data_IF_271079846832
#
_entry.id   IF_271079846832
#
_cell.length_a   1.000
_cell.length_b   1.000
_cell.length_c   1.000
_cell.angle_alpha   90.00
_cell.angle_beta   90.00
_cell.angle_gamma   90.00
#
_symmetry.space_group_name_H-M   'P 1'
#
loop_
_entity.id
_entity.type
_entity.pdbx_description
1 polymer ?
#
# COMPACT_ATOMS: atom_id res chain seq x y z
N UNK A 1 9.33 -4.48 -23.23
CA UNK A 1 8.88 -3.49 -22.11
C UNK A 1 9.85 -2.10 -22.16
N UNK A 2 10.69 -2.10 -22.34
CA UNK A 2 11.57 -0.68 -22.87
C UNK A 2 11.25 0.01 -24.05
N UNK A 3 11.03 -0.89 -24.79
CA UNK A 3 9.87 -0.02 -26.14
C UNK A 3 8.74 0.62 -25.85
N UNK A 4 8.19 0.44 -25.11
CA UNK A 4 6.90 0.97 -25.01
C UNK A 4 6.94 1.93 -23.86
N UNK A 5 8.17 2.30 -23.09
CA UNK A 5 8.08 3.06 -21.95
C UNK A 5 9.41 4.35 -22.38
N UNK A 6 9.85 4.12 -24.08
CA UNK A 6 10.84 5.04 -24.70
C UNK A 6 9.75 6.07 -25.07
N UNK A 7 9.06 5.06 -26.20
CA UNK A 7 7.36 5.83 -26.71
C UNK A 7 6.55 6.82 -25.45
N UNK A 8 6.55 6.63 -24.35
CA UNK A 8 5.63 6.88 -23.52
C UNK A 8 6.13 8.25 -22.72
N UNK A 9 7.46 8.51 -22.95
CA UNK A 9 8.16 9.26 -22.38
C UNK A 9 8.49 10.11 -23.91
N UNK A 10 9.15 10.22 -24.48
CA UNK A 10 9.03 10.79 -25.45
C UNK A 10 7.59 11.50 -26.05
N UNK A 11 6.25 10.91 -25.63
CA UNK A 11 5.20 11.59 -26.31
C UNK A 11 4.80 12.39 -25.04
N UNK A 12 5.07 12.53 -23.99
CA UNK A 12 4.83 13.24 -22.84
C UNK A 12 5.93 14.68 -22.48
N UNK A 13 6.84 14.03 -23.20
CA UNK A 13 8.04 15.67 -23.68
C UNK A 13 6.81 16.44 -24.90
N UNK A 14 6.38 15.68 -26.08
CA UNK A 14 5.95 16.37 -26.88
C UNK A 14 4.47 16.74 -26.16
N UNK A 15 3.53 16.51 -25.52
CA UNK A 15 2.52 16.57 -24.94
C UNK A 15 3.37 18.41 -24.13
N UNK A 16 3.69 17.88 -23.56
CA UNK A 16 4.43 19.36 -22.59
C UNK A 16 5.09 20.49 -23.60
N UNK A 17 5.81 19.97 -24.63
CA UNK A 17 6.15 21.52 -25.67
C UNK A 17 4.59 21.87 -26.28
N UNK A 18 3.89 21.01 -26.52
CA UNK A 18 2.65 21.32 -27.37
C UNK A 18 2.10 22.33 -26.20
N UNK A 19 1.46 22.46 -24.72
CA UNK A 19 1.34 23.10 -24.21
C UNK A 19 1.71 24.07 -23.86
N UNK A 20 3.29 24.53 -23.91
CA UNK A 20 3.96 25.73 -23.84
C UNK A 20 3.78 26.28 -25.05
N UNK A 21 3.08 25.59 -25.96
CA UNK A 21 3.10 26.73 -27.14
C UNK A 21 1.72 27.39 -27.58
N UNK A 22 0.94 27.01 -26.35
CA UNK A 22 -0.45 27.27 -26.21
C UNK A 22 -0.61 28.80 -25.50
N UNK A 23 0.36 29.34 -24.99
CA UNK A 23 0.02 30.77 -24.74
C UNK A 23 -0.28 31.35 -25.60
N UNK A 24 -1.50 32.15 -25.20
CA UNK A 24 -2.01 33.64 -26.42
C UNK A 24 -1.56 34.21 -26.26
N UNK A 25 -0.79 34.48 -27.55
CA UNK A 25 0.18 35.50 -28.03
C UNK A 25 0.52 35.67 -29.31
N UNK A 26 1.06 34.82 -30.25
CA UNK A 26 1.87 34.83 -31.07
C UNK A 26 1.21 34.16 -32.18
N UNK A 27 0.46 34.87 -32.86
CA UNK A 27 0.04 34.30 -34.43
C UNK A 27 0.99 34.11 -35.23
N UNK A 28 1.17 32.54 -35.35
CA UNK A 28 2.11 32.47 -36.38
C UNK A 28 1.38 30.73 -37.19
N UNK A 29 1.06 30.83 -38.51
CA UNK A 29 0.43 30.22 -39.22
C UNK A 29 0.96 28.64 -39.03
N UNK A 30 0.81 27.57 -38.97
CA UNK A 30 0.90 26.25 -38.29
C UNK A 30 1.21 25.61 -39.95
N UNK A 31 2.30 25.18 -40.32
CA UNK A 31 2.53 24.15 -41.59
C UNK A 31 2.33 23.11 -41.03
N UNK A 32 1.30 22.17 -42.54
CA UNK A 32 0.36 21.22 -42.60
C UNK A 32 0.93 20.08 -41.48
N UNK A 33 -0.47 20.00 -40.50
CA UNK A 33 -0.25 18.49 -39.82
C UNK A 33 -0.45 17.30 -40.18
N UNK A 34 0.68 16.93 -39.85
CA UNK A 34 0.28 15.45 -40.33
C UNK A 34 -0.95 14.60 -39.13
N UNK A 35 -1.31 13.57 -39.70
CA UNK A 35 -2.50 13.19 -38.77
C UNK A 35 -2.49 13.25 -37.58
N UNK A 36 -3.59 13.50 -36.54
CA UNK A 36 -3.67 13.73 -34.82
C UNK A 36 -4.25 11.90 -34.79
N UNK A 37 -3.61 12.38 -33.52
CA UNK A 37 -3.68 10.90 -32.77
C UNK A 37 -5.13 10.11 -32.61
N UNK A 38 -5.42 8.59 -32.72
CA UNK A 38 -6.21 7.93 -32.62
C UNK A 38 -7.21 8.29 -31.66
N UNK A 39 -6.71 8.48 -30.48
CA UNK A 39 -7.68 8.59 -28.79
C UNK A 39 -8.18 10.38 -29.01
N UNK A 40 -7.86 11.17 -30.03
CA UNK A 40 -8.02 12.50 -29.71
C UNK A 40 -9.46 13.02 -30.74
N UNK A 41 -9.78 11.65 -31.87
CA UNK A 41 -10.84 11.60 -32.64
C UNK A 41 -12.00 10.72 -31.99
N UNK A 42 -12.00 10.50 -30.54
CA UNK A 42 -13.04 9.72 -29.66
C UNK A 42 -14.17 11.04 -29.12
N UNK A 43 -13.57 12.26 -29.03
CA UNK A 43 -14.22 13.04 -28.30
C UNK A 43 -14.32 12.49 -26.99
N UNK A 44 -13.76 11.84 -26.47
CA UNK A 44 -13.87 11.43 -24.82
C UNK A 44 -13.20 12.81 -24.03
N UNK A 45 -13.95 13.30 -23.41
CA UNK A 45 -13.35 13.96 -22.12
C UNK A 45 -12.22 13.57 -22.01
N UNK A 46 -11.48 15.04 -21.58
CA UNK A 46 -9.99 15.01 -21.24
C UNK A 46 -10.05 14.03 -19.50
N UNK A 47 -11.03 14.17 -18.83
CA UNK A 47 -11.30 13.32 -17.42
C UNK A 47 -11.02 12.25 -17.57
N UNK A 48 -11.66 11.87 -18.60
CA UNK A 48 -11.60 10.42 -18.91
C UNK A 48 -10.72 9.69 -19.81
N UNK A 49 -9.66 10.40 -20.46
CA UNK A 49 -8.58 9.53 -20.77
C UNK A 49 -7.66 10.53 -19.56
N UNK A 50 -7.22 10.53 -18.59
CA UNK A 50 -6.93 10.96 -17.38
C UNK A 50 -6.81 9.47 -16.76
N UNK A 51 -8.36 9.65 -16.76
CA UNK A 51 -9.01 8.17 -15.72
C UNK A 51 -8.44 6.25 -16.41
N UNK A 52 -8.82 6.54 -17.72
CA UNK A 52 -8.72 5.15 -18.43
C UNK A 52 -6.61 5.10 -18.66
N UNK A 53 -5.94 6.20 -18.49
CA UNK A 53 -4.61 6.23 -17.75
C UNK A 53 -4.15 5.36 -16.41
N UNK A 54 -4.67 6.14 -15.88
CA UNK A 54 -4.35 5.65 -14.48
C UNK A 54 -4.74 4.43 -14.11
N UNK A 55 -6.34 3.57 -14.84
CA UNK A 55 -6.50 2.81 -14.27
C UNK A 55 -5.59 1.03 -15.26
N UNK A 56 -4.81 1.82 -16.55
CA UNK A 56 -4.11 1.22 -16.77
C UNK A 56 -2.78 1.26 -16.21
N UNK A 57 -2.39 2.54 -15.73
CA UNK A 57 -0.75 1.97 -15.19
C UNK A 57 -0.88 1.56 -13.24
N UNK A 58 -2.73 1.83 -13.00
CA UNK A 58 -2.68 0.90 -11.64
C UNK A 58 -2.76 -0.82 -11.93
N UNK A 59 -3.35 -1.26 -12.95
CA UNK A 59 -2.68 -2.70 -13.61
C UNK A 59 -0.78 -2.97 -13.60
N UNK A 60 -0.50 -2.43 -14.05
CA UNK A 60 0.86 -2.06 -13.89
C UNK A 60 1.37 -1.91 -12.87
N UNK A 61 0.99 -1.07 -12.07
CA UNK A 61 1.34 -0.93 -10.87
C UNK A 61 1.07 -2.16 -9.69
N UNK A 62 0.38 -3.11 -9.68
CA UNK A 62 -0.05 -4.16 -9.27
C UNK A 62 0.98 -5.28 -9.42
N UNK A 63 1.69 -4.86 -10.51
CA UNK A 63 3.03 -6.30 -11.35
C UNK A 63 3.97 -6.01 -10.31
N UNK A 64 4.39 -4.61 -9.81
CA UNK A 64 5.48 -4.01 -9.23
C UNK A 64 5.68 -4.71 -7.52
N UNK A 65 7.04 -4.92 -7.20
CA UNK A 65 7.28 -4.99 -5.97
C UNK A 65 6.44 -4.31 -4.91
N UNK A 66 6.73 -4.45 -3.65
CA UNK A 66 5.48 -3.96 -2.89
C UNK A 66 5.91 -2.46 -2.47
N UNK A 67 7.50 -2.25 -2.28
CA UNK A 67 7.85 -0.73 -2.38
C UNK A 67 8.10 0.21 -3.46
N UNK A 68 7.81 -0.40 -5.09
CA UNK A 68 7.05 0.19 -5.77
C UNK A 68 5.48 1.04 -5.81
N UNK A 69 4.54 0.24 -5.03
CA UNK A 69 3.61 0.11 -5.09
C UNK A 69 3.08 1.39 -4.26
N UNK A 70 3.97 0.98 -2.85
CA UNK A 70 4.19 2.14 -2.14
C UNK A 70 4.44 3.51 -2.23
N UNK A 71 5.20 3.58 -3.17
CA UNK A 71 6.03 5.14 -4.01
C UNK A 71 4.78 5.68 -4.95
N UNK A 72 4.44 4.54 -5.74
CA UNK A 72 3.37 4.85 -6.82
C UNK A 72 2.37 5.52 -6.03
N UNK A 73 1.68 5.21 -5.01
CA UNK A 73 0.80 5.72 -4.04
C UNK A 73 1.08 6.91 -3.26
N UNK A 74 2.47 7.54 -3.40
CA UNK A 74 2.85 8.69 -2.40
C UNK A 74 2.85 9.52 -3.76
N UNK A 75 3.13 9.73 -5.11
CA UNK A 75 3.01 10.20 -5.92
C UNK A 75 1.57 10.53 -6.69
N UNK A 76 0.70 9.87 -6.77
CA UNK A 76 -0.76 10.38 -6.37
C UNK A 76 -1.44 10.94 -5.32
N UNK A 77 -0.79 10.90 -4.07
CA UNK A 77 -0.75 11.84 -2.93
C UNK A 77 -0.71 12.85 -3.37
N UNK A 78 0.47 12.96 -4.20
CA UNK A 78 1.17 14.59 -4.04
C UNK A 78 0.60 15.26 -5.09
N UNK A 79 0.10 14.58 -5.95
CA UNK A 79 -1.06 14.92 -7.21
C UNK A 79 -2.27 15.61 -6.65
N UNK A 80 -2.48 16.38 -5.64
CA UNK A 80 -2.96 17.27 -5.07
C UNK A 80 -3.03 18.81 -4.22
N UNK A 81 -1.78 18.96 -5.32
CA UNK A 81 -1.05 20.16 -4.86
C UNK A 81 -1.02 20.94 -5.95
N UNK A 82 -0.13 21.87 -5.40
CA UNK A 82 -0.50 23.58 -6.82
C UNK A 82 0.31 22.62 -8.30
N UNK A 83 0.04 23.20 -9.19
CA UNK A 83 0.80 22.46 -10.59
C UNK A 83 2.24 22.41 -10.39
N UNK A 84 2.79 23.39 -10.10
CA UNK A 84 4.22 24.01 -9.52
C UNK A 84 4.67 22.79 -9.02
N UNK A 85 4.49 22.02 -8.38
CA UNK A 85 4.83 21.18 -7.31
C UNK A 85 4.91 19.87 -8.05
N UNK A 86 3.71 19.65 -8.81
CA UNK A 86 3.58 18.33 -9.55
C UNK A 86 4.81 18.03 -10.32
N UNK A 87 5.09 18.90 -11.35
CA UNK A 87 6.25 18.99 -12.10
C UNK A 87 7.85 18.60 -11.64
N UNK A 88 7.89 19.55 -10.14
CA UNK A 88 9.25 19.06 -9.13
C UNK A 88 8.96 17.71 -8.92
N UNK A 89 7.79 16.77 -8.61
CA UNK A 89 7.88 15.72 -8.18
C UNK A 89 7.60 14.61 -9.67
N UNK A 90 7.37 14.70 -10.72
CA UNK A 90 7.93 14.13 -11.78
C UNK A 90 8.99 14.45 -12.01
N UNK A 91 9.82 15.57 -11.96
CA UNK A 91 11.21 15.93 -12.09
C UNK A 91 12.21 14.80 -11.56
N UNK A 92 11.84 14.65 -9.74
CA UNK A 92 12.88 13.65 -9.17
C UNK A 92 12.15 12.21 -10.09
N UNK A 93 10.87 12.11 -10.15
CA UNK A 93 10.44 10.79 -10.03
C UNK A 93 11.54 9.99 -11.53
N UNK A 94 11.45 10.86 -11.93
CA UNK A 94 12.33 11.06 -13.30
C UNK A 94 13.72 10.93 -13.51
N UNK A 95 14.71 11.75 -12.44
CA UNK A 95 15.35 11.21 -11.80
C UNK A 95 15.87 10.27 -11.03
N UNK A 96 15.12 10.00 -10.30
CA UNK A 96 15.20 8.26 -9.76
C UNK A 96 15.06 7.44 -10.95
N UNK A 97 14.25 7.05 -11.61
CA UNK A 97 14.21 6.60 -12.77
C UNK A 97 15.24 6.71 -13.69
N UNK A 98 15.91 7.43 -13.88
CA UNK A 98 17.02 7.28 -14.64
C UNK A 98 18.39 6.80 -13.68
N UNK A 99 18.13 7.16 -12.63
CA UNK A 99 19.52 6.43 -11.73
C UNK A 99 19.14 5.12 -11.62
N UNK A 100 17.72 4.40 -11.58
CA UNK A 100 17.69 2.96 -11.61
C UNK A 100 17.73 2.57 -12.27
N UNK A 101 18.17 2.80 -14.28
CA UNK A 101 18.63 2.02 -15.18
C UNK A 101 19.83 1.67 -14.96
N UNK A 102 20.65 2.69 -14.33
CA UNK A 102 22.34 2.13 -13.90
C UNK A 102 22.46 0.70 -12.61
N UNK A 103 21.25 0.09 -12.40
CA UNK A 103 21.42 -1.08 -11.29
C UNK A 103 21.41 -2.17 -12.20
N UNK A 104 22.35 -2.76 -12.32
CA UNK A 104 22.39 -3.78 -13.11
C UNK A 104 21.29 -5.14 -12.44
N UNK A 105 20.96 -5.67 -13.57
CA UNK A 105 19.90 -6.67 -13.27
C UNK A 105 20.38 -7.53 -12.40
N UNK A 106 19.32 -8.31 -11.47
CA UNK A 106 19.60 -9.08 -10.13
C UNK A 106 20.53 -10.29 -10.87
N UNK A 107 20.05 -10.64 -12.03
CA UNK A 107 20.64 -11.81 -12.92
C UNK A 107 21.84 -12.13 -12.95
N UNK A 108 22.57 -10.59 -13.12
CA UNK A 108 24.13 -10.40 -14.36
C UNK A 108 24.81 -10.44 -12.40
N UNK A 109 24.45 -10.35 -11.10
CA UNK A 109 25.48 -10.71 -10.16
C UNK A 109 25.98 -12.02 -9.61
N UNK A 110 27.20 -12.26 -9.64
CA UNK A 110 27.75 -13.56 -8.97
C UNK A 110 26.87 -13.41 -7.57
N UNK A 111 26.80 -15.19 -7.78
CA UNK A 111 26.64 -15.54 -6.34
C UNK A 111 26.99 -14.87 -4.75
N UNK A 112 28.67 -14.78 -4.82
CA UNK A 112 29.27 -13.90 -3.65
C UNK A 112 28.95 -12.63 -3.53
N UNK A 113 28.47 -11.93 -4.70
CA UNK A 113 27.97 -10.43 -4.98
C UNK A 113 26.76 -10.56 -3.86
N UNK A 114 25.77 -11.06 -4.32
CA UNK A 114 23.96 -11.38 -3.56
C UNK A 114 24.40 -11.68 -2.54
N UNK A 115 25.80 -12.56 -1.64
CA UNK A 115 25.76 -12.10 -0.12
C UNK A 115 26.21 -10.97 0.28
N UNK A 116 27.36 -10.49 -0.12
CA UNK A 116 27.71 -9.53 0.27
C UNK A 116 26.56 -7.96 0.44
N UNK A 117 25.62 -7.98 -0.54
CA UNK A 117 24.52 -6.92 -0.36
C UNK A 117 23.47 -7.59 0.48
N UNK A 118 23.20 -9.01 0.49
CA UNK A 118 22.49 -9.15 1.67
C UNK A 118 23.39 -8.99 2.92
N UNK A 119 24.17 -9.34 3.10
CA UNK A 119 24.99 -9.07 4.09
C UNK A 119 25.14 -7.66 4.88
N UNK A 120 25.46 -6.66 3.64
CA UNK A 120 25.22 -5.45 4.05
C UNK A 120 23.86 -4.69 4.07
N UNK A 121 22.86 -5.05 3.93
CA UNK A 121 21.17 -4.68 4.15
C UNK A 121 21.27 -5.94 5.63
N UNK A 122 21.32 -6.45 6.02
CA UNK A 122 21.55 -7.25 7.41
C UNK A 122 22.00 -6.84 8.57
N UNK A 123 23.07 -5.84 8.29
CA UNK A 123 23.82 -5.19 9.04
C UNK A 123 23.09 -3.77 9.43
N UNK A 124 22.50 -3.19 8.41
CA UNK A 124 21.79 -1.93 8.99
C UNK A 124 20.29 -2.04 9.61
N UNK A 125 19.82 -3.50 9.31
CA UNK A 125 18.97 -3.75 9.78
C UNK A 125 18.66 -4.03 11.74
N UNK A 126 19.99 -4.71 12.14
CA UNK A 126 19.99 -5.22 13.07
C UNK A 126 20.32 -4.08 14.41
N UNK A 127 21.05 -3.38 14.60
CA UNK A 127 21.29 -2.03 15.38
C UNK A 127 21.00 -1.08 15.10
N UNK A 128 19.65 -0.28 15.26
CA UNK A 128 19.75 1.33 15.65
C UNK A 128 19.55 1.05 16.90
N UNK A 129 20.56 0.85 17.94
CA UNK A 129 20.60 1.70 18.92
C UNK A 129 20.01 2.75 18.92
N UNK A 130 18.86 2.86 19.69
CA UNK A 130 17.97 4.33 20.20
C UNK A 130 19.46 4.73 20.90
N UNK A 131 19.99 5.41 20.07
CA UNK A 131 20.78 6.89 20.59
C UNK A 131 19.30 7.61 20.82
N UNK A 132 19.56 8.13 22.30
CA UNK A 132 18.24 8.62 22.79
C UNK A 132 18.56 10.36 22.21
N UNK A 133 18.30 10.23 20.76
CA UNK A 133 18.08 11.62 20.30
C UNK A 133 17.08 12.22 21.00
N UNK A 134 17.08 13.16 21.61
CA UNK A 134 16.24 14.67 22.47
C UNK A 134 15.10 14.25 22.07
N UNK A 135 14.63 13.40 23.12
CA UNK A 135 13.10 12.77 23.04
C UNK A 135 12.07 14.35 23.25
N UNK A 136 11.93 14.53 22.01
CA UNK A 136 10.44 15.58 22.16
C UNK A 136 9.29 15.02 22.60
N UNK A 137 9.06 16.19 23.70
CA UNK A 137 8.20 16.00 24.72
C UNK A 137 6.78 15.03 24.41
N UNK A 138 6.92 14.22 25.04
CA UNK A 138 5.75 13.18 24.23
C UNK A 138 4.62 13.60 24.81
N UNK A 139 3.43 13.76 23.99
CA UNK A 139 2.36 14.17 24.05
C UNK A 139 1.55 13.22 25.02
N UNK A 140 0.93 13.58 26.08
CA UNK A 140 -0.13 13.04 27.13
C UNK A 140 -1.80 13.71 26.54
N UNK A 141 -2.32 12.37 26.51
CA UNK A 141 -4.16 13.05 26.88
C UNK A 141 -4.94 13.00 27.74
N UNK A 142 -5.33 13.62 27.80
CA UNK A 142 -6.12 13.79 29.13
C UNK A 142 -7.87 13.86 29.04
N UNK A 143 -8.42 12.39 29.04
CA UNK A 143 -9.24 12.06 29.12
C UNK A 143 -10.13 11.60 27.85
N UNK A 144 -11.38 11.51 27.43
CA UNK A 144 -11.94 10.46 27.05
C UNK A 144 -12.04 11.63 25.27
N UNK A 145 -12.17 12.54 25.44
CA UNK A 145 -12.50 13.45 24.16
C UNK A 145 -11.11 13.49 23.26
N UNK A 146 -10.06 13.71 24.14
CA UNK A 146 -8.94 13.61 23.43
C UNK A 146 -8.26 13.02 23.12
N UNK A 147 -8.27 11.22 23.89
CA UNK A 147 -8.43 10.14 22.91
C UNK A 147 -9.04 9.51 21.61
N UNK A 148 -10.45 10.14 21.71
CA UNK A 148 -11.94 10.05 20.47
C UNK A 148 -10.75 10.86 19.56
N UNK A 149 -10.31 12.05 19.91
CA UNK A 149 -10.29 12.91 18.91
C UNK A 149 -8.75 12.05 18.24
N UNK A 150 -7.60 11.70 18.66
CA UNK A 150 -6.53 11.09 18.68
C UNK A 150 -6.69 10.24 17.12
N UNK A 151 -8.06 9.36 17.73
CA UNK A 151 -8.31 8.33 16.65
C UNK A 151 -9.15 8.32 15.91
N UNK A 152 -9.69 9.68 15.45
CA UNK A 152 -10.18 10.31 15.01
C UNK A 152 -11.79 9.86 14.78
N UNK A 153 -11.76 8.97 16.09
CA UNK A 153 -13.65 8.71 16.21
C UNK A 153 -14.62 9.79 16.76
N UNK A 154 -15.52 9.39 16.82
CA UNK A 154 -16.63 10.14 17.20
C UNK A 154 -16.87 9.77 19.21
N UNK A 155 -17.34 10.89 19.67
CA UNK A 155 -16.93 10.70 21.09
C UNK A 155 -18.14 9.28 21.75
N UNK A 156 -19.48 9.52 21.06
CA UNK A 156 -20.05 8.60 20.96
C UNK A 156 -20.01 6.89 21.05
N UNK A 157 -18.47 7.15 20.52
CA UNK A 157 -18.29 5.01 20.64
C UNK A 157 -16.92 4.85 21.31
N UNK A 158 -16.85 6.15 22.55
CA UNK A 158 -15.82 5.95 23.53
C UNK A 158 -15.88 4.24 23.91
N UNK A 159 -17.28 3.88 24.46
CA UNK A 159 -17.81 2.40 24.85
C UNK A 159 -16.62 1.34 24.72
N UNK A 160 -17.02 1.96 22.99
CA UNK A 160 -16.04 0.79 21.73
C UNK A 160 -14.63 0.96 22.49
N UNK A 161 -13.77 1.78 22.55
CA UNK A 161 -12.62 1.79 22.52
C UNK A 161 -12.53 1.47 24.24
N UNK A 162 -13.41 1.53 24.97
CA UNK A 162 -12.96 1.21 26.16
C UNK A 162 -13.19 -0.45 26.46
N UNK A 163 -14.12 -0.81 26.02
CA UNK A 163 -14.22 -2.49 25.49
C UNK A 163 -12.50 -3.41 25.25
N UNK A 164 -12.62 -2.32 23.86
CA UNK A 164 -11.03 -2.82 23.19
C UNK A 164 -10.22 -2.83 23.81
N UNK A 165 -9.82 -1.59 24.84
CA UNK A 165 -8.87 -1.63 25.66
C UNK A 165 -8.97 -2.63 26.91
N UNK A 166 -10.11 -2.82 27.37
CA UNK A 166 -10.21 -3.78 28.44
C UNK A 166 -9.94 -5.58 27.90
N UNK A 167 -10.31 -5.87 26.79
CA UNK A 167 -10.25 -6.87 26.13
C UNK A 167 -8.67 -7.60 25.81
N UNK A 168 -8.15 -6.53 24.97
CA UNK A 168 -6.73 -6.56 24.17
C UNK A 168 -5.89 -5.81 25.36
N UNK A 169 -5.77 -5.44 26.30
CA UNK A 169 -4.88 -5.08 27.64
C UNK A 169 -4.03 -3.49 26.79
N UNK A 170 -4.75 -3.21 26.67
CA UNK A 170 -4.45 -2.07 25.80
C UNK A 170 -3.80 -1.02 26.99
N UNK A 171 -3.16 0.29 26.17
CA UNK A 171 -2.48 1.22 27.06
C UNK A 171 -2.92 2.51 28.11
N UNK A 172 -4.36 2.00 27.53
CA UNK A 172 -5.38 3.46 28.80
C UNK A 172 -5.63 2.70 30.27
N UNK A 173 -5.37 3.87 30.90
CA UNK A 173 -5.19 2.97 32.67
C UNK A 173 -6.25 4.36 32.91
N UNK A 174 -6.66 3.30 33.55
CA UNK A 174 -7.41 3.85 34.87
C UNK A 174 -7.13 3.70 36.68
N UNK A 175 -7.34 4.82 36.87
CA UNK A 175 -6.71 4.55 38.62
C UNK A 175 -8.10 4.44 39.24
N UNK A 176 -9.44 4.21 38.92
CA UNK A 176 -10.52 3.97 40.09
C UNK A 176 -11.56 5.05 39.15
N UNK A 177 -12.70 4.65 40.29
CA UNK A 177 -14.32 5.66 39.67
C UNK A 177 -13.65 6.63 39.73
N UNK A 178 -14.67 7.34 38.74
CA UNK A 178 -14.36 8.80 38.64
C UNK A 178 -13.48 9.40 38.30
N UNK A 179 -11.77 8.39 37.74
CA UNK A 179 -10.82 9.03 37.25
C UNK A 179 -10.75 9.39 35.58
N UNK A 180 -10.00 9.65 35.42
CA UNK A 180 -10.24 10.38 33.79
C UNK A 180 -9.04 9.53 33.29
N UNK A 181 -9.40 8.96 32.08
CA UNK A 181 -8.15 7.96 31.44
C UNK A 181 -6.96 8.53 31.04
N UNK A 182 -6.31 8.23 31.14
CA UNK A 182 -4.43 9.12 30.49
C UNK A 182 -3.69 8.00 29.80
N UNK A 183 -3.42 8.59 28.85
CA UNK A 183 -2.75 7.58 27.66
C UNK A 183 -1.65 8.42 27.12
N UNK A 184 -0.43 8.15 26.44
CA UNK A 184 0.36 8.97 25.72
C UNK A 184 0.06 8.80 24.23
N UNK A 185 -0.16 9.94 23.44
CA UNK A 185 -0.61 10.00 22.07
C UNK A 185 0.24 8.42 21.17
N UNK A 186 1.37 8.44 21.85
CA UNK A 186 2.16 7.12 20.59
C UNK A 186 2.10 6.44 20.92
N UNK A 187 1.95 5.88 22.30
CA UNK A 187 1.39 4.33 22.59
C UNK A 187 0.30 3.65 22.31
N UNK A 188 -1.09 4.83 22.20
CA UNK A 188 -2.13 4.84 21.91
C UNK A 188 -2.55 4.49 20.41
N UNK A 189 -1.38 5.14 19.72
CA UNK A 189 -1.69 4.55 18.28
C UNK A 189 -0.70 3.67 17.61
N UNK A 190 0.25 3.25 18.87
CA UNK A 190 0.93 2.10 18.27
C UNK A 190 -0.38 1.13 18.48
N UNK A 191 -0.78 1.16 19.89
CA UNK A 191 -2.00 0.00 20.03
C UNK A 191 -2.52 0.19 19.19
N UNK A 192 -3.15 0.52 18.59
CA UNK A 192 -4.25 1.33 17.64
C UNK A 192 -4.27 0.35 16.38
N UNK A 193 -2.90 0.79 16.17
CA UNK A 193 -2.21 -0.22 14.43
C UNK A 193 -2.16 -1.46 14.79
N UNK A 194 -1.68 -1.71 15.59
CA UNK A 194 -1.87 -3.18 16.21
C UNK A 194 -3.26 -4.21 16.50
N UNK A 195 -4.29 -3.57 16.33
CA UNK A 195 -5.57 -3.50 17.14
C UNK A 195 -6.38 -4.23 15.15
N UNK A 196 -5.50 -3.61 14.36
CA UNK A 196 -6.00 -3.23 13.04
C UNK A 196 -5.42 -4.18 12.51
N UNK A 197 -4.55 -4.75 12.86
CA UNK A 197 -3.54 -6.21 11.82
C UNK A 197 -4.44 -7.10 12.76
N UNK A 198 -4.64 -7.37 13.74
CA UNK A 198 -5.47 -8.25 14.66
C UNK A 198 -6.27 -9.25 13.88
N UNK A 199 -7.44 -7.52 13.53
CA UNK A 199 -8.82 -7.83 12.98
C UNK A 199 -8.83 -8.13 11.68
N UNK A 200 -7.67 -7.82 10.69
CA UNK A 200 -7.50 -8.05 9.44
C UNK A 200 -6.76 -9.42 9.53
N UNK A 201 -6.33 -9.86 10.34
CA UNK A 201 -5.69 -11.28 10.28
C UNK A 201 -7.05 -12.36 10.76
N UNK A 202 -7.90 -12.02 11.80
CA UNK A 202 -8.87 -12.62 11.98
C UNK A 202 -10.33 -11.94 10.60
N UNK A 203 -10.04 -11.13 10.22
CA UNK A 203 -10.88 -11.21 8.37
C UNK A 203 -10.19 -12.46 7.55
N UNK A 204 -9.00 -12.90 7.59
CA UNK A 204 -8.20 -13.34 6.73
C UNK A 204 -8.71 -14.62 7.46
N UNK A 205 -8.72 -15.21 8.16
CA UNK A 205 -9.02 -16.57 9.03
C UNK A 205 -10.40 -17.06 8.57
N UNK A 206 -11.30 -15.96 8.77
CA UNK A 206 -12.62 -16.44 8.56
C UNK A 206 -12.95 -16.52 6.68
N UNK A 207 -12.07 -15.31 6.09
CA UNK A 207 -12.51 -15.78 4.63
C UNK A 207 -11.90 -17.09 4.17
N UNK A 208 -10.34 -17.68 4.86
CA UNK A 208 -9.74 -18.90 4.35
C UNK A 208 -10.75 -19.81 5.17
N UNK A 209 -11.57 -19.91 6.11
CA UNK A 209 -12.31 -21.13 6.73
C UNK A 209 -13.53 -21.07 5.69
N UNK A 210 -14.04 -20.40 5.26
CA UNK A 210 -14.86 -19.67 4.33
C UNK A 210 -14.59 -21.08 3.02
N UNK A 211 -13.46 -20.02 2.30
CA UNK A 211 -13.22 -21.01 0.95
C UNK A 211 -12.82 -22.89 1.52
N UNK A 212 -12.64 -23.17 3.04
CA UNK A 212 -12.32 -24.45 2.67
C UNK A 212 -13.10 -25.51 3.15
N UNK A 213 -14.40 -24.59 3.33
CA UNK A 213 -15.50 -25.37 3.63
C UNK A 213 -16.36 -25.40 1.92
N UNK A 214 -16.37 -24.12 1.47
CA UNK A 214 -17.08 -24.47 0.18
C UNK A 214 -16.31 -25.37 -1.04
N UNK A 215 -15.21 -25.71 -0.72
CA UNK A 215 -14.19 -26.63 -1.22
C UNK A 215 -14.34 -28.14 -0.94
N UNK A 216 -15.32 -28.07 0.32
CA UNK A 216 -15.62 -29.62 0.50
C UNK A 216 -17.33 -29.86 0.01
N UNK A 217 -17.06 -29.83 -1.06
CA UNK A 217 -18.21 -30.35 -1.46
C UNK A 217 -18.82 -31.42 -1.34
N UNK A 218 -19.57 -32.27 -0.98
CA UNK A 218 -20.39 -33.71 -0.89
C UNK A 218 -20.21 -34.35 -2.17
N UNK A 219 -19.32 -34.99 -2.89
CA UNK A 219 -18.83 -36.00 -3.22
C UNK A 219 -19.42 -37.29 -2.90
N UNK A 220 -20.69 -37.31 -3.50
CA UNK A 220 -21.71 -38.60 -3.53
C UNK A 220 -21.37 -39.82 -2.55
N UNK A 221 -21.96 -40.57 -2.77
CA UNK A 221 -22.38 -41.69 -1.74
C UNK A 221 -21.41 -42.16 -0.71
N UNK A 222 -19.93 -42.48 -1.02
CA UNK A 222 -19.06 -43.05 -0.98
C UNK A 222 -18.01 -42.12 -0.32
N UNK A 223 -18.18 -40.90 -0.64
CA UNK A 223 -16.56 -40.39 -1.00
C UNK A 223 -16.10 -39.23 0.38
N UNK A 224 -15.31 -39.71 1.08
CA UNK A 224 -14.53 -38.82 2.13
C UNK A 224 -13.40 -38.79 1.46
N UNK A 225 -13.33 -37.72 1.27
CA UNK A 225 -11.97 -36.66 2.16
C UNK A 225 -11.10 -35.41 0.83
N UNK A 226 -11.49 -34.82 0.98
CA UNK A 226 -10.22 -33.34 0.47
C UNK A 226 -9.29 -33.44 1.87
N UNK A 227 -7.91 -33.57 1.92
CA UNK A 227 -7.10 -33.65 2.61
C UNK A 227 -7.09 -32.31 2.63
N UNK A 228 -7.53 -31.72 4.07
CA UNK A 228 -7.32 -30.62 4.67
C UNK A 228 -5.24 -30.29 4.44
N UNK A 229 -5.38 -29.36 4.57
CA UNK A 229 -3.43 -28.85 4.44
C UNK A 229 -3.44 -28.71 6.66
N UNK A 230 -3.17 -29.90 6.80
CA UNK A 230 -3.08 -30.05 7.94
C UNK A 230 -2.53 -31.15 8.63
N UNK A 231 -2.10 -32.11 8.08
CA UNK A 231 -1.60 -33.72 8.51
C UNK A 231 -2.67 -34.78 9.41
N UNK A 232 -2.59 -36.01 8.27
CA UNK A 232 -2.71 -37.09 9.14
C UNK A 232 -4.37 -37.30 9.02
N UNK A 233 -5.22 -37.32 8.29
CA UNK A 233 -6.39 -38.35 8.28
C UNK A 233 -6.51 -39.60 8.74
N UNK A 234 -6.55 -40.10 9.75
CA UNK A 234 -6.01 -41.46 10.40
C UNK A 234 -7.22 -42.04 10.39
N UNK A 235 -6.92 -43.16 9.12
CA UNK A 235 -7.93 -44.36 9.13
C UNK A 235 -8.70 -44.98 9.68
N UNK A 236 -10.56 -45.37 9.97
CA UNK A 236 -10.78 -45.57 10.79
C UNK A 236 -10.65 -47.29 10.43
N UNK A 237 -9.99 -48.07 11.26
CA UNK A 237 -10.07 -49.49 10.93
C UNK A 237 -11.41 -50.01 10.91
N UNK A 238 -11.91 -50.79 9.53
CA UNK A 238 -13.14 -51.01 9.32
C UNK A 238 -13.21 -52.57 10.26
N UNK A 239 -14.71 -52.61 11.22
CA UNK A 239 -14.68 -53.70 12.05
C UNK A 239 -14.93 -54.92 10.94
N UNK A 240 -14.03 -55.89 11.60
CA UNK A 240 -14.51 -57.09 10.97
C UNK A 240 -15.62 -58.06 11.17
N UNK A 241 -16.48 -57.85 10.70
CA UNK A 241 -17.83 -58.45 10.72
C UNK A 241 -17.38 -60.29 10.86
N UNK A 242 -17.41 -61.20 11.82
CA UNK A 242 -17.42 -62.05 12.10
C UNK A 242 -18.87 -63.25 11.85
#
# INVERSE_FOLDING_TARGET
>A
MLWLFENATAELDRYLDYEMRLTPGTGTSLPDAREPLPFLKSGVPLYDATEAWIKHTWGEANRMPVEGRQRWWLLLGASRGKPADKNAALKRWADWLASARDVPPYDALAPNQLRETLAASKIESGERSHTPLDEEPRKLLWGWHDITNALKMQHRQRNDVKSLNERFGGPIKHHGAGTRPMVYLDDLLNWWNKLAVQEQELANQRDGAKLSADAQHNYGRDGKAAPEIGGGVKKRRRDKRT
#
